data_IF_875915624039
#
_entry.id   IF_875915624039
#
_cell.length_a   1.000
_cell.length_b   1.000
_cell.length_c   1.000
_cell.angle_alpha   90.00
_cell.angle_beta   90.00
_cell.angle_gamma   90.00
#
_symmetry.space_group_name_H-M   'P 1'
#
loop_
_entity.id
_entity.type
_entity.pdbx_description
1 polymer ?
#
# COMPACT_ATOMS: atom_id res chain seq x y z
N UNK A 1 -21.11 -32.27 -1.62
CA UNK A 1 -21.12 -31.42 -3.40
C UNK A 1 -22.01 -29.89 -3.19
N UNK A 2 -23.09 -29.99 -2.58
CA UNK A 2 -24.07 -28.78 -3.00
C UNK A 2 -23.14 -26.97 -2.45
N UNK A 3 -22.33 -28.04 -1.36
CA UNK A 3 -21.88 -26.58 -0.75
C UNK A 3 -20.39 -26.05 -2.15
N UNK A 4 -20.37 -27.05 -2.63
CA UNK A 4 -19.14 -26.55 -3.96
C UNK A 4 -19.66 -26.09 -5.15
N UNK A 5 -20.32 -26.21 -4.81
CA UNK A 5 -21.64 -25.73 -5.92
C UNK A 5 -22.15 -24.13 -6.12
N UNK A 6 -22.15 -24.07 -4.82
CA UNK A 6 -22.98 -22.70 -4.34
C UNK A 6 -20.94 -21.82 -4.66
N UNK A 7 -20.21 -22.30 -4.10
CA UNK A 7 -18.56 -22.01 -4.16
C UNK A 7 -18.84 -20.70 -5.00
N UNK A 8 -18.58 -20.85 -6.59
CA UNK A 8 -18.55 -20.02 -7.51
C UNK A 8 -19.50 -18.55 -7.68
N UNK A 9 -20.34 -18.77 -6.98
CA UNK A 9 -21.40 -17.40 -7.10
C UNK A 9 -21.19 -16.81 -5.20
N UNK A 10 -20.53 -17.29 -4.31
CA UNK A 10 -20.48 -16.73 -3.25
C UNK A 10 -19.21 -16.08 -3.57
N UNK A 11 -17.74 -16.66 -4.68
CA UNK A 11 -16.93 -15.94 -4.64
C UNK A 11 -16.79 -14.78 -5.72
N UNK A 12 -17.92 -14.75 -6.83
CA UNK A 12 -18.64 -13.90 -7.49
C UNK A 12 -19.42 -12.73 -7.06
N UNK A 13 -20.20 -12.94 -5.99
CA UNK A 13 -20.83 -12.05 -4.85
C UNK A 13 -19.69 -11.06 -4.39
N UNK A 14 -18.39 -11.81 -3.94
CA UNK A 14 -16.89 -11.40 -3.03
C UNK A 14 -16.65 -10.27 -4.10
N UNK A 15 -16.34 -11.03 -5.03
CA UNK A 15 -15.66 -10.10 -5.95
C UNK A 15 -16.44 -8.48 -6.71
N UNK A 16 -17.95 -8.81 -6.67
CA UNK A 16 -18.39 -7.82 -7.31
C UNK A 16 -19.11 -6.56 -5.70
N UNK A 17 -18.57 -7.23 -4.61
CA UNK A 17 -18.45 -6.47 -3.38
C UNK A 17 -17.53 -5.52 -2.93
N UNK A 18 -16.40 -5.80 -4.02
CA UNK A 18 -15.05 -4.57 -4.26
C UNK A 18 -14.84 -3.85 -5.06
N UNK A 19 -16.29 -3.91 -6.19
CA UNK A 19 -16.98 -2.95 -6.50
C UNK A 19 -17.43 -1.67 -5.68
N UNK A 20 -17.02 -0.03 -6.40
CA UNK A 20 -17.03 1.00 -5.46
C UNK A 20 -18.22 1.29 -5.39
N UNK A 21 -19.02 0.64 -4.21
CA UNK A 21 -20.65 0.86 -3.86
C UNK A 21 -20.51 2.56 -3.08
N UNK A 22 -21.42 3.68 -3.18
CA UNK A 22 -21.43 4.90 -2.51
C UNK A 22 -22.10 4.37 -1.20
N UNK A 23 -21.48 4.74 -0.38
CA UNK A 23 -22.25 5.06 0.97
C UNK A 23 -22.90 6.49 1.45
N UNK A 24 -22.27 7.58 0.46
CA UNK A 24 -23.15 8.75 0.63
C UNK A 24 -23.26 9.58 -0.36
N UNK A 25 -24.33 9.52 -1.49
CA UNK A 25 -24.29 10.30 -3.06
C UNK A 25 -24.57 9.46 -3.66
N UNK A 26 -24.44 10.05 -5.06
CA UNK A 26 -24.31 9.20 -6.07
C UNK A 26 -23.04 8.75 -6.82
N UNK A 27 -23.01 7.37 -7.74
CA UNK A 27 -22.09 7.16 -8.42
C UNK A 27 -20.93 7.72 -8.88
N UNK A 28 -21.28 8.87 -9.21
CA UNK A 28 -20.86 10.26 -10.33
C UNK A 28 -19.54 11.49 -8.81
N UNK A 29 -20.37 11.65 -7.65
CA UNK A 29 -19.94 12.43 -6.85
C UNK A 29 -20.63 11.92 -5.38
N UNK A 30 -20.56 10.87 -5.24
CA UNK A 30 -20.71 10.27 -3.83
C UNK A 30 -19.05 9.80 -3.05
N UNK A 31 -19.05 9.98 -1.99
CA UNK A 31 -17.91 9.18 -0.69
C UNK A 31 -18.41 7.28 -1.15
N UNK A 32 -17.20 6.81 -1.74
CA UNK A 32 -17.26 5.42 -1.64
C UNK A 32 -16.71 4.88 -0.69
N UNK A 33 -17.40 3.56 -0.69
CA UNK A 33 -16.36 2.61 0.67
C UNK A 33 -15.18 3.36 1.12
N UNK A 34 -14.15 3.04 -0.18
CA UNK A 34 -12.96 3.11 -0.24
C UNK A 34 -12.42 4.39 0.83
N UNK A 35 -13.02 5.70 -0.40
CA UNK A 35 -12.97 6.89 0.09
C UNK A 35 -12.99 7.12 1.55
N UNK A 36 -14.29 6.43 2.39
CA UNK A 36 -14.44 6.77 3.80
C UNK A 36 -13.00 6.28 4.30
N UNK A 37 -12.73 4.92 4.20
CA UNK A 37 -11.88 4.28 4.91
C UNK A 37 -10.29 5.04 5.21
N UNK A 38 -10.31 5.60 3.57
CA UNK A 38 -9.29 6.11 3.52
C UNK A 38 -9.46 7.74 4.72
N UNK A 39 -10.14 8.35 4.81
CA UNK A 39 -10.70 9.16 5.60
C UNK A 39 -9.99 8.86 6.91
N UNK A 40 -10.89 7.96 7.60
CA UNK A 40 -10.65 7.41 8.76
C UNK A 40 -9.24 6.63 8.88
N UNK A 41 -8.44 6.47 8.38
CA UNK A 41 -7.11 5.52 8.22
C UNK A 41 -6.04 7.22 8.31
N UNK A 42 -6.68 8.53 7.73
CA UNK A 42 -5.90 9.39 7.53
C UNK A 42 -6.14 9.67 9.05
N UNK A 43 -7.29 9.90 9.58
CA UNK A 43 -7.44 10.41 11.42
C UNK A 43 -6.94 9.90 12.61
N UNK A 44 -6.57 8.43 12.14
CA UNK A 44 -6.41 7.24 12.74
C UNK A 44 -4.74 7.99 12.92
N UNK A 45 -4.04 8.18 11.88
CA UNK A 45 -2.85 8.27 11.77
C UNK A 45 -2.63 9.58 12.23
N UNK A 46 -3.43 10.75 12.11
CA UNK A 46 -2.67 12.39 12.82
C UNK A 46 -2.95 12.09 14.42
N UNK A 47 -4.36 11.22 15.07
CA UNK A 47 -4.46 10.51 15.95
C UNK A 47 -2.91 10.47 16.68
N UNK A 48 -2.40 9.06 16.25
CA UNK A 48 -1.57 8.36 16.23
C UNK A 48 -0.33 9.16 16.41
N UNK A 49 -0.02 10.04 15.65
CA UNK A 49 1.10 10.83 15.74
C UNK A 49 1.13 11.91 16.52
N UNK A 50 -0.25 12.69 17.25
CA UNK A 50 -0.38 13.93 18.10
C UNK A 50 -0.31 13.01 19.31
N UNK A 51 -0.69 11.78 18.96
CA UNK A 51 -0.34 10.67 20.74
C UNK A 51 1.43 10.47 21.00
N UNK A 52 1.62 10.41 19.75
CA UNK A 52 3.25 10.09 20.02
C UNK A 52 4.24 11.68 20.27
N UNK A 53 4.10 12.84 19.38
CA UNK A 53 4.32 14.12 20.05
C UNK A 53 3.85 13.94 21.40
N UNK A 54 2.99 13.79 21.70
CA UNK A 54 2.50 14.48 23.33
C UNK A 54 2.94 13.41 24.51
N UNK A 55 3.64 12.59 24.35
CA UNK A 55 4.34 11.16 24.60
C UNK A 55 5.81 11.30 24.95
N UNK A 56 6.51 11.84 23.95
CA UNK A 56 7.40 11.98 23.46
C UNK A 56 8.42 12.76 24.21
N UNK A 57 9.30 12.28 25.05
CA UNK A 57 10.29 12.28 25.96
C UNK A 57 12.13 12.01 25.27
N UNK A 58 12.71 12.96 26.77
CA UNK A 58 14.14 12.42 25.97
C UNK A 58 14.49 10.87 26.33
N UNK A 59 14.08 10.85 27.25
CA UNK A 59 14.23 8.86 27.64
C UNK A 59 12.70 8.26 27.33
N UNK A 60 12.84 7.47 25.86
CA UNK A 60 11.46 7.26 25.54
C UNK A 60 10.84 5.83 26.81
N UNK A 61 10.03 6.00 27.31
CA UNK A 61 8.87 5.22 28.35
C UNK A 61 7.68 4.44 27.81
N UNK A 62 7.45 3.28 27.66
CA UNK A 62 6.53 2.56 27.02
C UNK A 62 6.51 1.74 25.90
N UNK A 63 6.17 0.55 25.55
CA UNK A 63 6.22 -0.43 24.20
C UNK A 63 5.76 0.60 23.25
N UNK A 64 4.37 1.25 22.87
CA UNK A 64 3.98 2.36 21.79
C UNK A 64 5.42 3.24 21.49
N UNK A 65 5.67 4.09 22.26
CA UNK A 65 6.41 4.83 22.29
C UNK A 65 7.84 4.44 21.47
N UNK A 66 8.41 3.47 22.31
CA UNK A 66 9.33 2.68 21.75
C UNK A 66 9.56 2.30 20.35
N UNK A 67 8.02 1.64 20.12
CA UNK A 67 7.71 0.72 19.09
C UNK A 67 8.17 1.77 17.34
N UNK A 68 6.89 2.77 17.90
CA UNK A 68 6.52 4.22 16.87
C UNK A 68 8.56 4.88 16.69
N UNK A 69 8.95 5.03 17.50
CA UNK A 69 10.14 5.65 17.63
C UNK A 69 10.84 4.55 16.64
N UNK A 70 11.07 3.21 16.54
CA UNK A 70 11.77 2.17 16.06
C UNK A 70 11.42 2.06 14.47
N UNK A 71 9.72 2.60 14.36
CA UNK A 71 9.58 2.42 12.85
C UNK A 71 10.18 3.83 12.57
N UNK A 72 9.88 4.89 13.00
CA UNK A 72 10.60 6.22 12.57
C UNK A 72 12.10 5.82 11.94
N UNK A 73 13.29 5.69 13.27
CA UNK A 73 14.39 5.36 13.01
C UNK A 73 14.66 4.88 11.85
N UNK A 74 14.04 3.05 11.82
CA UNK A 74 13.81 2.47 11.03
C UNK A 74 14.39 3.22 9.19
N UNK A 75 13.16 4.25 8.95
CA UNK A 75 12.81 5.02 8.04
C UNK A 75 13.53 5.92 7.48
N UNK A 76 13.99 6.16 8.90
CA UNK A 76 15.37 7.53 8.69
C UNK A 76 16.83 6.94 8.28
N UNK A 77 17.19 5.42 9.04
CA UNK A 77 18.13 4.92 8.57
C UNK A 77 18.57 4.51 7.27
N UNK A 78 17.19 3.68 7.02
CA UNK A 78 17.41 2.46 5.84
C UNK A 78 16.70 3.41 4.64
N UNK A 79 15.83 4.32 4.43
CA UNK A 79 15.24 4.59 3.32
C UNK A 79 15.96 6.06 2.94
N UNK A 80 16.11 7.01 4.37
CA UNK A 80 16.48 8.46 4.36
C UNK A 80 17.71 8.35 4.23
N UNK A 81 18.79 8.00 5.16
CA UNK A 81 20.40 7.67 5.02
C UNK A 81 20.61 6.91 3.87
N UNK A 82 19.91 5.27 3.52
CA UNK A 82 20.70 4.59 3.22
C UNK A 82 20.32 4.90 1.44
N UNK A 83 19.20 5.22 1.34
CA UNK A 83 18.72 5.89 -0.63
C UNK A 83 18.99 6.89 -0.51
N UNK A 84 18.48 8.10 -0.10
CA UNK A 84 18.41 9.32 -0.11
C UNK A 84 19.75 10.13 -0.03
N UNK A 85 20.53 9.28 1.03
CA UNK A 85 22.17 9.84 0.88
C UNK A 85 22.33 11.57 2.11
N UNK A 86 22.88 12.45 0.98
CA UNK A 86 23.19 13.67 1.81
C UNK A 86 22.40 14.41 2.17
N UNK A 87 21.28 14.54 1.49
CA UNK A 87 20.04 15.28 1.22
C UNK A 87 18.84 15.17 1.91
N UNK A 88 19.39 13.51 3.00
CA UNK A 88 17.93 13.48 3.22
C UNK A 88 16.77 14.16 4.15
N UNK A 89 17.95 14.79 5.05
CA UNK A 89 16.73 15.66 5.89
C UNK A 89 15.77 16.22 5.28
N UNK A 90 15.79 16.55 4.22
CA UNK A 90 14.58 17.35 3.28
C UNK A 90 13.37 16.54 2.69
N UNK A 91 13.68 15.40 2.55
CA UNK A 91 13.00 14.77 1.86
C UNK A 91 12.16 13.52 3.05
N UNK A 92 12.76 13.54 3.79
CA UNK A 92 12.11 12.36 5.66
C UNK A 92 10.91 12.80 5.75
N UNK A 93 10.92 13.95 5.80
CA UNK A 93 9.21 14.06 6.05
C UNK A 93 8.15 13.53 5.50
N UNK A 94 8.42 13.75 3.87
CA UNK A 94 7.36 13.09 3.27
C UNK A 94 7.70 11.75 3.18
N UNK A 95 8.84 11.23 3.22
CA UNK A 95 8.57 9.71 3.13
C UNK A 95 7.92 8.92 3.98
N UNK A 96 8.56 9.46 5.45
CA UNK A 96 7.95 8.74 6.45
C UNK A 96 6.86 9.02 6.55
N UNK A 97 6.21 10.40 6.16
CA UNK A 97 4.68 10.45 5.98
C UNK A 97 3.84 9.48 5.36
N UNK A 98 4.56 9.05 4.20
CA UNK A 98 4.31 8.44 2.89
C UNK A 98 4.20 7.09 3.65
N UNK A 99 5.53 6.50 4.24
CA UNK A 99 5.31 4.92 4.70
C UNK A 99 4.21 4.82 5.81
N UNK A 100 3.87 5.57 7.02
CA UNK A 100 3.16 5.51 8.03
C UNK A 100 1.73 5.71 7.44
N UNK A 101 1.29 6.36 6.17
CA UNK A 101 0.04 6.52 5.65
C UNK A 101 -0.13 5.07 4.86
N UNK A 102 0.60 4.68 4.15
CA UNK A 102 0.24 3.27 3.85
C UNK A 102 0.48 2.11 4.27
N UNK A 103 1.04 1.66 5.90
CA UNK A 103 1.49 1.09 6.55
C UNK A 103 -0.22 1.03 7.41
N UNK A 104 -0.49 2.54 7.52
CA UNK A 104 -1.83 2.50 8.91
C UNK A 104 -3.16 1.78 7.34
N UNK A 105 -3.07 2.08 6.63
CA UNK A 105 -4.10 2.29 5.56
C UNK A 105 -4.23 0.37 5.32
N UNK A 106 -2.98 0.04 4.97
CA UNK A 106 -2.94 -1.52 5.06
C UNK A 106 -3.39 -2.34 6.30
N UNK A 107 -2.95 -1.55 7.20
CA UNK A 107 -3.08 -2.36 8.51
C UNK A 107 -4.67 -2.39 8.88
N UNK A 108 -5.74 -1.48 8.64
CA UNK A 108 -6.90 -1.09 8.97
C UNK A 108 -7.49 -2.53 7.98
N UNK A 109 -7.11 -2.14 6.64
CA UNK A 109 -7.91 -3.25 5.77
C UNK A 109 -7.52 -4.33 6.08
N UNK A 110 -6.68 -5.13 7.00
CA UNK A 110 -6.56 -6.21 7.86
C UNK A 110 -7.67 -6.51 8.81
N UNK A 111 -8.30 -5.63 9.09
CA UNK A 111 -9.29 -5.75 10.48
C UNK A 111 -10.33 -6.42 9.54
N UNK A 112 -11.43 -7.40 9.65
CA UNK A 112 -12.61 -7.86 9.17
C UNK A 112 -13.83 -7.06 9.05
N UNK A 113 -14.29 -6.68 8.40
CA UNK A 113 -15.49 -5.67 8.01
C UNK A 113 -14.99 -4.03 7.66
N UNK A 114 -13.81 -3.96 8.01
CA UNK A 114 -12.71 -2.88 7.44
C UNK A 114 -12.15 -3.05 5.71
N UNK A 115 -12.13 -1.99 4.77
CA UNK A 115 -11.99 -2.03 3.58
C UNK A 115 -10.79 -1.37 3.03
N UNK A 116 -8.99 -1.43 3.30
CA UNK A 116 -8.45 -0.38 3.18
C UNK A 116 -8.50 0.48 1.87
N UNK A 117 -8.35 1.71 2.38
CA UNK A 117 -8.15 2.46 1.71
C UNK A 117 -7.46 2.41 0.31
N UNK A 118 -6.74 1.84 0.29
CA UNK A 118 -5.77 1.44 -0.60
C UNK A 118 -6.18 0.22 -1.37
N UNK A 119 -7.10 -0.09 -1.24
CA UNK A 119 -7.85 -1.45 -2.16
C UNK A 119 -8.69 -0.64 -3.56
N UNK A 120 -8.47 1.07 -3.57
CA UNK A 120 -9.37 1.02 -4.83
C UNK A 120 -7.87 1.53 -5.55
N UNK A 121 -8.18 1.15 -7.11
CA UNK A 121 -7.38 1.89 -7.57
C UNK A 121 -7.00 3.45 -7.80
N UNK A 122 -8.14 4.06 -7.60
CA UNK A 122 -8.57 5.55 -7.84
C UNK A 122 -7.46 5.93 -6.70
N UNK A 123 -7.33 5.65 -5.15
CA UNK A 123 -6.21 5.77 -4.17
C UNK A 123 -5.27 5.71 -4.21
N UNK A 124 -4.55 4.52 -5.04
CA UNK A 124 -3.45 4.10 -5.23
C UNK A 124 -2.79 4.68 -6.54
N UNK A 125 -3.71 5.10 -7.27
CA UNK A 125 -3.20 6.54 -8.12
C UNK A 125 -3.09 7.71 -7.94
N UNK A 126 -3.63 7.99 -6.63
CA UNK A 126 -3.87 9.40 -6.05
C UNK A 126 -2.21 9.29 -5.67
N UNK A 127 -1.69 8.69 -4.81
CA UNK A 127 -0.55 8.31 -3.60
C UNK A 127 0.57 8.17 -4.91
N UNK A 128 0.55 7.32 -6.08
CA UNK A 128 1.34 7.52 -7.09
C UNK A 128 1.55 9.32 -7.69
N UNK A 129 0.36 9.48 -8.15
CA UNK A 129 0.59 10.71 -8.73
C UNK A 129 0.87 11.75 -7.85
N UNK A 130 0.96 11.81 -6.53
CA UNK A 130 2.14 12.72 -5.21
C UNK A 130 3.00 12.40 -5.50
N UNK A 131 3.89 11.16 -5.13
CA UNK A 131 4.76 10.65 -5.39
C UNK A 131 5.51 10.97 -6.88
N UNK A 132 4.77 10.87 -8.01
CA UNK A 132 5.30 11.43 -9.24
C UNK A 132 5.78 12.93 -9.26
N UNK A 133 4.66 13.47 -9.01
CA UNK A 133 4.84 14.68 -8.96
C UNK A 133 5.64 15.65 -7.87
N UNK A 134 5.91 15.04 -6.77
CA UNK A 134 7.54 14.95 -5.46
C UNK A 134 8.53 14.77 -6.69
N UNK A 135 8.65 13.90 -7.20
CA UNK A 135 10.38 13.87 -7.28
C UNK A 135 10.57 14.35 -8.85
N UNK A 136 9.28 14.78 -9.36
CA UNK A 136 9.96 15.61 -11.14
C UNK A 136 9.75 17.25 -10.21
N UNK A 137 9.43 17.52 -9.11
CA UNK A 137 9.15 18.76 -8.96
C UNK A 137 10.60 19.37 -8.53
N UNK A 138 11.47 18.18 -7.43
CA UNK A 138 12.72 17.81 -6.91
C UNK A 138 13.80 17.92 -8.39
N UNK A 139 13.41 17.05 -8.85
CA UNK A 139 14.21 17.05 -10.65
C UNK A 139 14.60 18.23 -11.23
N UNK A 140 12.97 19.12 -11.18
CA UNK A 140 13.26 20.17 -11.90
C UNK A 140 13.48 21.29 -11.30
N UNK A 141 13.49 21.06 -9.89
CA UNK A 141 14.33 22.33 -9.00
C UNK A 141 15.67 22.28 -9.28
N UNK A 142 16.76 21.11 -8.80
CA UNK A 142 18.24 20.75 -8.86
C UNK A 142 18.34 21.37 -10.62
N UNK A 143 17.40 20.96 -11.86
CA UNK A 143 18.17 21.04 -13.14
C UNK A 143 17.63 22.30 -13.73
N UNK A 144 16.33 22.76 -13.59
CA UNK A 144 15.77 23.67 -13.98
C UNK A 144 14.83 22.36 -15.19
N UNK A 145 13.24 23.11 -15.21
CA UNK A 145 12.44 22.44 -16.16
C UNK A 145 13.45 21.56 -17.22
N UNK A 146 13.94 22.62 -18.42
CA UNK A 146 14.84 22.52 -19.34
C UNK A 146 16.10 21.69 -19.21
N UNK A 147 16.44 21.64 -18.13
CA UNK A 147 17.54 20.73 -17.94
C UNK A 147 17.15 19.37 -17.18
N UNK A 148 16.09 19.01 -16.82
CA UNK A 148 15.65 18.10 -16.34
C UNK A 148 15.31 16.99 -17.81
N UNK A 149 14.32 17.50 -18.33
CA UNK A 149 13.87 17.19 -19.57
C UNK A 149 15.36 16.70 -20.67
N UNK A 150 16.40 17.56 -20.25
CA UNK A 150 17.76 16.97 -21.31
C UNK A 150 18.81 16.29 -20.04
N UNK A 151 18.21 16.11 -19.09
CA UNK A 151 19.07 15.31 -18.01
C UNK A 151 18.74 13.93 -18.64
N UNK A 152 17.00 13.22 -19.16
CA UNK A 152 16.60 11.92 -19.09
C UNK A 152 17.47 11.36 -20.59
N UNK A 153 18.73 12.24 -21.11
CA UNK A 153 19.36 11.96 -22.37
C UNK A 153 20.57 11.84 -22.08
N UNK A 154 21.52 10.55 -21.72
CA UNK A 154 22.92 10.16 -20.97
C UNK A 154 23.60 10.47 -21.96
N UNK A 155 24.58 11.65 -20.89
CA UNK A 155 25.65 12.38 -21.49
C UNK A 155 26.63 11.66 -22.03
N UNK A 156 27.68 11.55 -23.20
CA UNK A 156 28.52 10.89 -23.71
C UNK A 156 27.89 9.95 -24.71
N UNK A 157 26.47 9.72 -24.75
CA UNK A 157 26.03 8.78 -25.97
C UNK A 157 25.99 9.51 -27.55
N UNK A 158 26.94 9.08 -28.49
CA UNK A 158 26.80 9.46 -29.89
C UNK A 158 25.32 9.86 -30.60
N UNK A 159 24.66 10.58 -31.92
CA UNK A 159 23.77 10.74 -32.20
C UNK A 159 23.59 8.90 -33.45
N UNK A 160 22.37 8.81 -33.73
CA UNK A 160 21.43 8.36 -32.81
C UNK A 160 21.09 7.90 -32.13
N UNK A 161 21.91 7.02 -31.02
CA UNK A 161 21.10 6.34 -30.24
C UNK A 161 20.84 7.29 -28.60
N UNK A 162 21.00 8.44 -28.72
CA UNK A 162 21.18 9.37 -27.81
C UNK A 162 19.27 9.36 -27.62
N UNK A 163 18.72 9.93 -28.88
CA UNK A 163 17.55 10.19 -29.07
C UNK A 163 16.29 8.87 -28.44
N UNK A 164 17.15 7.62 -28.74
CA UNK A 164 16.53 6.34 -28.51
C UNK A 164 16.60 6.26 -27.35
N UNK A 165 17.79 6.62 -26.06
CA UNK A 165 17.76 5.94 -24.70
C UNK A 165 16.85 7.28 -24.38
N UNK A 166 16.74 8.61 -24.20
CA UNK A 166 16.14 9.78 -23.78
C UNK A 166 14.46 9.02 -24.02
N UNK A 167 13.85 8.71 -25.43
CA UNK A 167 12.37 8.07 -25.07
C UNK A 167 12.37 7.24 -24.54
N UNK A 168 13.16 6.23 -24.56
CA UNK A 168 13.19 5.00 -23.46
C UNK A 168 13.31 5.68 -22.03
N UNK A 169 14.36 6.67 -21.64
CA UNK A 169 13.92 6.86 -20.25
C UNK A 169 12.84 7.93 -19.73
N UNK A 170 12.06 8.15 -21.62
CA UNK A 170 10.91 8.90 -20.64
C UNK A 170 9.81 8.35 -20.35
N UNK A 171 9.68 7.15 -21.51
CA UNK A 171 8.72 6.03 -21.22
C UNK A 171 8.65 5.26 -19.99
N UNK A 172 10.09 5.02 -19.71
CA UNK A 172 10.30 4.25 -18.49
C UNK A 172 9.99 5.45 -17.02
N UNK A 173 10.45 6.70 -16.97
CA UNK A 173 9.88 7.64 -16.04
C UNK A 173 7.86 7.46 -15.71
N UNK A 174 7.24 7.68 -16.71
CA UNK A 174 5.87 7.35 -17.16
C UNK A 174 5.18 5.90 -16.49
N UNK A 175 6.40 5.09 -16.53
CA UNK A 175 5.87 3.31 -16.10
C UNK A 175 6.09 3.40 -14.75
N UNK A 176 7.39 3.91 -14.18
CA UNK A 176 7.32 3.73 -12.98
C UNK A 176 6.22 4.39 -11.77
N UNK A 177 5.21 5.30 -12.43
CA UNK A 177 3.96 5.57 -11.68
C UNK A 177 2.83 4.95 -12.03
N UNK A 178 2.57 3.85 -12.65
CA UNK A 178 1.59 2.77 -13.32
C UNK A 178 2.01 2.01 -12.29
N UNK A 179 3.52 1.50 -12.44
CA UNK A 179 3.72 0.45 -11.85
C UNK A 179 3.86 0.41 -10.00
N UNK A 180 3.69 1.77 -9.63
CA UNK A 180 3.55 1.77 -8.24
C UNK A 180 2.56 1.62 -8.04
N UNK A 181 1.44 2.42 -8.66
CA UNK A 181 -0.05 1.96 -8.13
C UNK A 181 -0.81 0.88 -8.24
N UNK A 182 -0.26 -0.16 -9.06
CA UNK A 182 -0.84 -1.43 -9.76
C UNK A 182 -0.31 -1.68 -8.58
N UNK A 183 0.80 -2.11 -8.24
CA UNK A 183 1.62 -3.06 -6.98
C UNK A 183 0.70 -2.66 -5.91
N UNK A 184 0.20 -1.55 -5.30
CA UNK A 184 -0.19 -1.07 -4.23
C UNK A 184 -1.45 -1.73 -4.31
N UNK A 185 -2.08 -1.89 -5.42
CA UNK A 185 -3.68 -1.51 -5.65
C UNK A 185 -3.62 -3.57 -5.50
N UNK A 186 -3.20 -4.17 -6.51
CA UNK A 186 -3.20 -5.11 -6.56
C UNK A 186 -2.58 -6.06 -5.82
N UNK A 187 -1.88 -5.51 -4.56
CA UNK A 187 -1.57 -6.46 -3.53
C UNK A 187 -2.61 -6.44 -2.36
N UNK A 188 -3.68 -5.62 -2.25
CA UNK A 188 -4.77 -5.44 -1.35
C UNK A 188 -5.77 -6.15 -1.84
N UNK A 189 -6.05 -5.86 -3.12
CA UNK A 189 -7.22 -6.41 -4.17
C UNK A 189 -7.07 -7.95 -3.21
N UNK A 190 -5.69 -8.86 -4.25
CA UNK A 190 -5.67 -10.67 -4.14
C UNK A 190 -5.20 -10.63 -2.68
N UNK A 191 -4.72 -9.91 -1.92
CA UNK A 191 -5.01 -10.78 -0.52
C UNK A 191 -6.65 -10.47 0.39
N UNK A 192 -7.20 -9.44 0.17
CA UNK A 192 -8.54 -9.50 0.53
C UNK A 192 -9.37 -10.61 -0.29
N UNK A 193 -9.25 -10.49 -1.36
CA UNK A 193 -9.78 -11.89 -2.37
C UNK A 193 -9.45 -13.20 -1.73
N UNK A 194 -8.42 -13.37 -1.47
CA UNK A 194 -8.12 -15.21 -0.98
C UNK A 194 -8.17 -14.95 0.31
N UNK A 195 -8.03 -14.05 1.46
CA UNK A 195 -8.69 -14.18 2.94
C UNK A 195 -10.40 -13.88 2.55
N UNK A 196 -11.24 -13.36 1.77
CA UNK A 196 -12.41 -13.76 1.86
C UNK A 196 -12.93 -14.76 1.32
N UNK A 197 -12.15 -15.48 0.05
CA UNK A 197 -12.81 -17.39 -0.69
C UNK A 197 -12.30 -18.26 1.14
N UNK A 198 -11.08 -18.20 1.33
CA UNK A 198 -11.03 -18.97 2.98
C UNK A 198 -12.03 -18.51 3.99
N UNK A 199 -12.19 -17.46 3.75
CA UNK A 199 -13.43 -17.49 5.20
C UNK A 199 -14.65 -17.63 4.90
N UNK A 200 -15.01 -17.82 3.63
CA UNK A 200 -16.49 -18.19 3.20
C UNK A 200 -16.01 -19.36 2.89
N UNK A 201 -15.13 -20.43 2.47
CA UNK A 201 -15.43 -22.27 2.62
C UNK A 201 -15.42 -22.42 3.89
N UNK A 202 -14.79 -21.55 5.37
CA UNK A 202 -14.64 -22.05 6.44
C UNK A 202 -16.41 -21.62 6.99
N UNK A 203 -16.94 -20.41 6.84
CA UNK A 203 -17.87 -20.20 7.25
C UNK A 203 -19.13 -21.52 6.75
N UNK A 204 -19.18 -21.89 5.44
CA UNK A 204 -20.00 -22.82 4.18
C UNK A 204 -20.15 -23.88 4.98
N UNK A 205 -18.70 -24.84 5.40
CA UNK A 205 -18.84 -25.99 6.40
C UNK A 205 -19.03 -26.00 7.90
N UNK A 206 -18.82 -24.69 8.60
CA UNK A 206 -19.56 -25.07 9.63
C UNK A 206 -20.43 -24.46 9.86
N UNK A 207 -21.34 -24.02 8.87
CA UNK A 207 -22.68 -23.63 9.04
C UNK A 207 -23.81 -24.69 9.27
N UNK A 208 -23.88 -26.19 9.00
CA UNK A 208 -24.49 -26.73 9.46
C UNK A 208 -24.50 -27.22 11.06
N UNK A 209 -23.69 -27.35 11.46
CA UNK A 209 -23.08 -27.43 13.43
C UNK A 209 -23.93 -26.14 13.71
N UNK A 210 -23.81 -25.03 12.91
CA UNK A 210 -24.16 -23.85 13.85
C UNK A 210 -26.22 -23.53 13.73
N UNK A 211 -26.61 -24.28 12.50
CA UNK A 211 -28.41 -24.61 12.50
C UNK A 211 -28.39 -25.64 13.40
N UNK A 212 -28.11 -26.95 13.49
CA UNK A 212 -28.16 -27.82 14.34
C UNK A 212 -27.10 -28.49 15.10
N UNK A 213 -26.76 -28.55 15.94
CA UNK A 213 -25.86 -28.89 16.80
C UNK A 213 -26.16 -31.07 16.91
N UNK A 214 -25.41 -31.58 16.19
CA UNK A 214 -25.29 -32.91 16.21
C UNK A 214 -23.79 -33.52 15.74
N UNK A 215 -23.98 -34.55 16.25
CA UNK A 215 -22.77 -35.47 16.51
C UNK A 215 -22.37 -35.55 14.72
N UNK A 216 -22.85 -36.04 13.92
CA UNK A 216 -22.84 -35.75 12.42
C UNK A 216 -22.08 -34.81 12.05
N UNK A 217 -23.03 -33.61 12.54
CA UNK A 217 -22.57 -31.90 11.86
C UNK A 217 -21.38 -32.03 12.71
N UNK A 218 -21.04 -31.94 13.67
CA UNK A 218 -19.71 -31.93 14.28
C UNK A 218 -18.63 -33.02 13.45
N UNK A 219 -18.79 -34.07 12.95
CA UNK A 219 -17.94 -34.61 11.80
C UNK A 219 -17.50 -33.75 10.40
N UNK A 220 -18.72 -33.44 10.41
CA UNK A 220 -18.76 -32.60 8.98
C UNK A 220 -18.35 -31.44 9.04
N UNK A 221 -17.82 -30.76 10.10
CA UNK A 221 -17.05 -29.23 10.65
C UNK A 221 -15.83 -29.69 10.76
N UNK A 222 -15.54 -30.82 10.81
CA UNK A 222 -14.31 -31.29 11.29
C UNK A 222 -13.15 -30.03 9.93
N UNK A 223 -13.36 -30.53 8.62
CA UNK A 223 -12.31 -29.62 7.38
C UNK A 223 -12.45 -27.93 7.65
N UNK A 224 -13.36 -27.44 8.50
CA UNK A 224 -13.73 -26.03 8.37
C UNK A 224 -12.37 -25.47 9.30
N UNK A 225 -12.18 -26.65 10.36
CA UNK A 225 -10.77 -25.95 11.15
C UNK A 225 -9.45 -25.91 10.56
N UNK A 226 -9.56 -26.79 9.52
CA UNK A 226 -8.50 -26.79 8.66
C UNK A 226 -8.33 -26.18 7.88
N UNK A 227 -9.26 -24.92 7.73
CA UNK A 227 -9.56 -23.93 6.24
C UNK A 227 -9.14 -22.28 7.29
N UNK A 228 -9.71 -22.17 8.87
CA UNK A 228 -9.70 -21.40 9.68
C UNK A 228 -8.21 -21.11 10.10
N UNK A 229 -7.53 -22.69 10.21
CA UNK A 229 -6.10 -22.81 10.10
C UNK A 229 -4.91 -22.15 9.63
N UNK A 230 -5.62 -22.64 7.88
CA UNK A 230 -4.65 -21.80 6.81
C UNK A 230 -5.50 -19.95 6.89
N UNK A 231 -6.44 -19.97 7.52
CA UNK A 231 -6.99 -18.19 6.82
C UNK A 231 -6.18 -17.57 7.86
N UNK A 232 -6.00 -18.01 9.38
CA UNK A 232 -5.31 -17.42 10.16
C UNK A 232 -4.01 -17.35 9.45
N UNK A 233 -2.71 -17.76 8.65
CA UNK A 233 -1.50 -17.78 8.47
C UNK A 233 -1.97 -17.65 7.59
N UNK A 234 -2.71 -17.19 6.20
CA UNK A 234 -2.97 -15.92 5.24
C UNK A 234 -3.17 -14.48 5.96
N UNK A 235 -3.61 -14.37 7.45
CA UNK A 235 -3.76 -12.94 7.55
C UNK A 235 -2.48 -12.92 8.42
N UNK A 236 -1.66 -13.94 8.90
CA UNK A 236 -0.17 -12.97 9.34
C UNK A 236 0.97 -12.88 8.54
N UNK A 237 0.83 -13.91 6.88
CA UNK A 237 1.10 -13.39 5.54
C UNK A 237 1.01 -12.00 5.21
N UNK A 238 -0.67 -11.66 5.36
CA UNK A 238 -1.01 -10.23 4.58
C UNK A 238 -0.32 -9.04 5.21
N UNK A 239 -0.86 -9.62 6.92
CA UNK A 239 0.02 -8.31 7.60
C UNK A 239 1.78 -8.15 7.17
N UNK A 240 2.30 -8.73 7.17
CA UNK A 240 4.30 -8.81 6.64
C UNK A 240 3.88 -8.48 5.38
N UNK A 241 2.92 -9.02 4.28
CA UNK A 241 2.87 -8.31 2.66
C UNK A 241 2.76 -6.96 2.69
N UNK A 242 1.78 -6.20 3.55
CA UNK A 242 0.77 -4.99 3.94
C UNK A 242 2.27 -3.85 4.21
N UNK A 243 2.96 -4.71 5.30
CA UNK A 243 4.32 -3.72 5.74
C UNK A 243 5.23 -3.51 4.99
N UNK A 244 5.66 -4.80 4.24
CA UNK A 244 7.21 -4.87 3.02
C UNK A 244 6.22 -4.20 1.97
N UNK A 245 4.97 -3.99 1.34
CA UNK A 245 4.36 -2.75 0.56
C UNK A 245 4.31 -1.46 1.06
N UNK A 246 4.54 -1.10 2.10
CA UNK A 246 4.86 0.39 2.81
C UNK A 246 6.17 0.47 2.37
N UNK A 247 7.01 -0.47 2.59
CA UNK A 247 8.16 -0.08 2.72
C UNK A 247 8.59 0.29 1.05
N UNK A 248 8.45 -0.74 0.51
CA UNK A 248 8.81 -1.36 -1.06
C UNK A 248 7.93 0.81 -2.03
N UNK A 249 7.07 0.72 -1.43
CA UNK A 249 6.70 1.76 -1.93
C UNK A 249 7.60 3.20 -1.73
N UNK A 250 7.66 3.49 -0.66
CA UNK A 250 8.43 4.64 0.10
C UNK A 250 9.88 4.17 -0.52
N UNK A 251 10.67 3.10 -0.48
CA UNK A 251 12.09 3.30 -0.80
C UNK A 251 11.88 3.56 -2.49
N UNK A 252 11.20 3.26 -3.32
CA UNK A 252 11.23 3.31 -4.41
C UNK A 252 10.74 4.70 -4.92
N UNK A 253 9.92 5.61 -4.35
CA UNK A 253 9.99 6.88 -4.14
C UNK A 253 11.00 7.54 -3.70
N UNK A 254 11.49 7.31 -2.47
CA UNK A 254 13.49 7.61 -2.73
C UNK A 254 13.93 7.32 -3.38
N UNK A 255 14.59 6.41 -4.10
CA UNK A 255 15.47 6.12 -5.10
C UNK A 255 14.80 6.67 -6.69
N UNK A 256 13.33 7.27 -6.62
CA UNK A 256 13.51 8.29 -8.17
C UNK A 256 13.52 9.80 -7.77
N UNK A 257 13.65 9.96 -6.36
CA UNK A 257 13.55 11.54 -5.79
C UNK A 257 15.89 11.13 -5.85
N UNK A 258 15.88 10.35 -5.22
CA UNK A 258 17.50 10.89 -5.65
C UNK A 258 18.31 10.85 -6.87
N UNK A 259 17.39 9.73 -7.83
CA UNK A 259 17.71 10.13 -9.05
C UNK A 259 17.65 10.97 -9.71
N UNK A 260 16.51 11.81 -9.36
CA UNK A 260 16.49 12.84 -9.70
C UNK A 260 16.85 13.92 -9.58
N UNK A 261 17.62 13.88 -8.54
CA UNK A 261 18.28 14.97 -7.80
C UNK A 261 20.15 14.93 -8.54
N UNK A 262 20.72 13.73 -8.52
CA UNK A 262 21.87 13.10 -8.68
C UNK A 262 22.60 13.53 -10.02
N UNK A 263 21.70 13.38 -11.19
CA UNK A 263 21.69 14.15 -12.65
C UNK A 263 22.71 15.39 -11.87
N UNK A 264 22.26 16.26 -11.25
CA UNK A 264 22.40 18.03 -10.84
C UNK A 264 24.53 17.90 -11.13
N UNK A 265 24.98 16.61 -9.71
CA UNK A 265 26.09 17.09 -9.44
C UNK A 265 27.01 16.63 -10.95
N UNK A 266 26.86 15.96 -12.15
CA UNK A 266 27.69 15.59 -13.01
C UNK A 266 28.21 16.72 -13.66
N UNK A 267 27.08 18.02 -13.84
CA UNK A 267 28.02 19.14 -14.62
C UNK A 267 28.51 19.84 -13.72
#
# INVERSE_FOLDING_TARGET
MEIFEKLPDEINHLVSEFSSTPVVGDLSCGITQYSFWLIVSTIVLLIVLAVFKKKQTLVPKGFFVNGFEYIIEYVENDIGKGVVGENWKKHFPFLCSLFLFILINNMIGLIPGMKPGTGAIGSTAALAIFAFVYFIYYGCKAHGVIGYIKSLAPQGVSFPMNVLVWVVELFSTFLRLITLAVRLFCNMFAGHVVMGSFAIMASMLMQPLLQQVSAAHAVGALPSLAWLAILILIYAIELVVGAIQAYVFTVLTAVYVSEAEEVAEEE
#
